data_IF_891912080335
#
_entry.id   IF_891912080335
#
_cell.length_a   1.000
_cell.length_b   1.000
_cell.length_c   1.000
_cell.angle_alpha   90.00
_cell.angle_beta   90.00
_cell.angle_gamma   90.00
#
_symmetry.space_group_name_H-M   'P 1'
#
loop_
_entity.id
_entity.type
_entity.pdbx_description
1 polymer ?
#
# COMPACT_ATOMS: atom_id res chain seq x y z
N UNK A 1 -14.32 1.46 24.14
CA UNK A 1 -15.16 1.21 23.99
C UNK A 1 -15.26 0.89 21.72
N UNK A 2 -15.99 -0.46 22.02
CA UNK A 2 -16.21 -0.94 20.54
C UNK A 2 -16.88 -0.03 19.77
N UNK A 3 -16.36 0.30 18.76
CA UNK A 3 -17.12 1.27 17.39
C UNK A 3 -17.86 0.30 16.65
N UNK A 4 -18.81 0.37 16.10
CA UNK A 4 -20.32 -0.72 15.27
C UNK A 4 -19.35 -0.69 13.99
N UNK A 5 -19.53 -1.56 13.84
CA UNK A 5 -18.66 -1.88 12.41
C UNK A 5 -19.19 -1.34 11.05
N UNK A 6 -20.51 -1.06 11.09
CA UNK A 6 -21.20 -0.41 9.99
C UNK A 6 -20.56 0.94 10.06
N UNK A 7 -20.48 1.62 11.40
CA UNK A 7 -20.24 3.22 11.55
C UNK A 7 -19.16 3.50 11.34
N UNK A 8 -17.82 2.23 11.26
CA UNK A 8 -16.56 2.26 10.99
C UNK A 8 -16.26 2.62 9.27
N UNK A 9 -17.33 1.61 8.58
CA UNK A 9 -17.27 1.60 7.14
C UNK A 9 -17.13 2.64 6.69
N UNK A 10 -18.74 3.02 6.97
CA UNK A 10 -19.27 4.63 6.43
C UNK A 10 -18.18 5.85 6.93
N UNK A 11 -17.45 5.94 7.71
CA UNK A 11 -16.39 6.61 8.67
C UNK A 11 -15.42 6.78 7.14
N UNK A 12 -14.47 5.81 6.94
CA UNK A 12 -13.77 5.34 6.30
C UNK A 12 -14.25 5.84 4.71
N UNK A 13 -15.18 5.36 4.15
CA UNK A 13 -15.62 5.28 2.87
C UNK A 13 -16.03 6.89 2.86
N UNK A 14 -16.73 7.69 3.62
CA UNK A 14 -16.53 9.20 3.48
C UNK A 14 -14.86 9.68 3.36
N UNK A 15 -14.13 9.54 4.28
CA UNK A 15 -13.21 9.84 4.70
C UNK A 15 -12.15 9.29 3.06
N UNK A 16 -12.13 8.36 2.22
CA UNK A 16 -11.89 8.23 1.21
C UNK A 16 -12.26 9.10 -0.05
N UNK A 17 -13.81 9.42 -0.01
CA UNK A 17 -14.83 10.45 -0.77
C UNK A 17 -14.05 11.89 -0.67
N UNK A 18 -13.68 12.43 0.82
CA UNK A 18 -13.12 13.33 0.72
C UNK A 18 -11.24 13.73 0.77
N UNK A 19 -11.23 12.70 0.69
CA UNK A 19 -9.19 12.62 0.04
C UNK A 19 -9.54 12.82 -1.10
N UNK A 20 -10.37 12.30 -2.37
CA UNK A 20 -10.36 12.47 -3.74
C UNK A 20 -9.85 13.63 -3.98
N UNK A 21 -10.86 14.96 -3.08
CA UNK A 21 -10.33 16.32 -3.72
C UNK A 21 -9.68 17.11 -1.83
N UNK A 22 -8.97 16.98 -1.48
CA UNK A 22 -8.60 17.45 -0.12
C UNK A 22 -8.54 19.15 0.12
N UNK A 23 -8.28 19.84 -1.16
CA UNK A 23 -8.18 21.08 -1.01
C UNK A 23 -9.27 21.66 -1.05
N UNK A 24 -10.20 20.81 -1.63
CA UNK A 24 -11.70 21.22 -1.42
C UNK A 24 -12.88 20.78 -0.03
N UNK A 25 -12.00 19.56 0.06
CA UNK A 25 -12.80 19.52 1.33
C UNK A 25 -12.23 19.36 2.90
N UNK A 26 -11.43 17.98 3.24
CA UNK A 26 -10.91 17.92 4.69
C UNK A 26 -9.35 18.75 5.13
N UNK A 27 -8.82 18.77 4.09
CA UNK A 27 -7.48 19.86 3.89
C UNK A 27 -7.73 21.59 3.32
N UNK A 28 -9.38 21.99 3.32
CA UNK A 28 -9.43 23.29 2.41
C UNK A 28 -9.23 24.42 3.28
N UNK A 29 -8.94 24.21 4.44
CA UNK A 29 -7.95 25.06 5.49
C UNK A 29 -6.21 24.86 5.55
N UNK A 30 -5.92 24.03 5.33
CA UNK A 30 -4.41 23.55 5.31
C UNK A 30 -4.30 23.14 6.69
N UNK A 31 -5.43 22.27 7.63
CA UNK A 31 -5.42 22.32 8.73
C UNK A 31 -5.45 20.83 9.31
N UNK A 32 -5.09 20.07 8.39
CA UNK A 32 -5.01 18.87 8.43
C UNK A 32 -3.79 17.99 9.08
N UNK A 33 -3.18 18.57 8.64
CA UNK A 33 -1.32 18.42 8.54
C UNK A 33 -1.22 17.78 10.12
N UNK A 34 -1.29 18.37 11.15
CA UNK A 34 -1.10 17.73 12.52
C UNK A 34 -2.19 16.89 13.02
N UNK A 35 -2.78 16.58 12.18
CA UNK A 35 -3.79 15.06 12.22
C UNK A 35 -3.33 13.91 11.75
N UNK A 36 -2.65 14.06 10.67
CA UNK A 36 -2.06 13.17 9.33
C UNK A 36 -1.42 11.62 10.10
N UNK A 37 -0.25 11.89 11.28
CA UNK A 37 -0.04 10.76 11.78
C UNK A 37 -0.73 9.60 12.46
N UNK A 38 -1.39 10.90 13.31
CA UNK A 38 -2.58 9.87 13.95
C UNK A 38 -3.82 9.22 13.28
N UNK A 39 -3.96 10.03 12.47
CA UNK A 39 -5.23 9.65 10.72
C UNK A 39 -4.45 8.09 10.30
N UNK A 40 -3.24 7.91 10.60
CA UNK A 40 -2.69 6.81 9.45
C UNK A 40 -2.50 5.93 10.99
N UNK A 41 -2.06 6.28 12.32
CA UNK A 41 -1.51 4.94 13.12
C UNK A 41 -2.93 4.55 13.54
N UNK A 42 -4.05 5.46 14.13
CA UNK A 42 -4.83 5.13 14.97
C UNK A 42 -6.19 4.40 14.30
N UNK A 43 -5.98 5.23 12.94
CA UNK A 43 -7.14 4.61 11.71
C UNK A 43 -7.04 3.70 10.93
N UNK A 44 -5.52 4.31 10.17
CA UNK A 44 -5.40 3.47 8.92
C UNK A 44 -4.72 1.72 9.58
N UNK A 45 -3.85 2.04 10.15
CA UNK A 45 -2.56 1.18 10.68
C UNK A 45 -3.85 0.55 11.52
N UNK A 46 -4.86 0.67 12.58
CA UNK A 46 -5.54 -0.23 13.21
C UNK A 46 -6.41 -0.91 12.78
N UNK A 47 -6.76 -0.70 11.04
CA UNK A 47 -7.94 -1.15 10.87
C UNK A 47 -7.51 -1.89 9.75
N UNK A 48 -6.45 -1.95 9.29
CA UNK A 48 -5.30 -2.50 7.94
C UNK A 48 -5.13 -3.67 9.13
N UNK A 49 -4.56 -4.29 10.44
CA UNK A 49 -4.14 -4.66 10.84
C UNK A 49 -5.22 -6.06 10.58
N UNK A 50 -4.61 -7.43 10.18
CA UNK A 50 -5.63 -8.57 10.03
C UNK A 50 -6.49 -8.92 11.30
N UNK A 51 -7.51 -9.32 10.49
CA UNK A 51 -8.64 -10.02 11.73
C UNK A 51 -9.70 -10.49 11.13
N UNK A 52 -10.10 -11.93 11.68
CA UNK A 52 -10.76 -12.63 10.95
C UNK A 52 -12.04 -12.25 10.99
N UNK A 53 -13.14 -12.31 9.98
CA UNK A 53 -14.23 -12.49 9.38
C UNK A 53 -13.97 -11.05 8.50
N UNK A 54 -15.22 -11.49 7.91
CA UNK A 54 -15.90 -10.49 6.58
C UNK A 54 -15.95 -8.82 6.49
N UNK A 55 -16.49 -9.17 7.86
CA UNK A 55 -16.72 -7.08 8.29
C UNK A 55 -15.41 -6.74 8.21
N UNK A 56 -14.07 -7.50 8.75
CA UNK A 56 -12.72 -7.12 8.78
C UNK A 56 -12.05 -7.03 7.35
N UNK A 57 -12.49 -7.90 6.70
CA UNK A 57 -11.94 -8.08 5.48
C UNK A 57 -12.32 -6.27 4.63
N UNK A 58 -13.54 -6.43 4.43
CA UNK A 58 -14.10 -4.61 4.00
C UNK A 58 -12.99 -3.98 4.65
N UNK A 59 -13.15 -3.82 5.86
CA UNK A 59 -12.82 -2.86 6.60
C UNK A 59 -11.16 -2.24 6.27
N UNK A 60 -10.45 -3.33 5.99
CA UNK A 60 -9.02 -3.85 5.49
C UNK A 60 -8.75 -2.98 3.80
N UNK A 61 -10.07 -3.15 3.56
CA UNK A 61 -9.57 -2.44 1.80
C UNK A 61 -10.18 -1.00 2.12
N UNK A 62 -11.16 -0.63 2.98
CA UNK A 62 -11.52 1.03 2.87
C UNK A 62 -9.84 1.35 3.98
N UNK A 63 -9.55 0.96 4.75
CA UNK A 63 -8.04 1.28 5.14
C UNK A 63 -6.92 1.47 4.15
N UNK A 64 -6.52 0.90 3.29
CA UNK A 64 -5.26 0.90 2.06
C UNK A 64 -6.05 1.81 1.44
N UNK A 65 -7.60 2.19 0.94
CA UNK A 65 -7.53 3.02 0.43
C UNK A 65 -7.43 4.35 0.71
N UNK A 66 -7.85 4.58 2.10
CA UNK A 66 -7.69 5.61 2.89
C UNK A 66 -5.57 5.89 2.50
N UNK A 67 -5.27 5.11 3.18
CA UNK A 67 -3.73 5.02 3.09
C UNK A 67 -3.30 5.48 1.66
N UNK A 68 -4.10 4.76 0.80
CA UNK A 68 -3.22 5.34 -0.99
C UNK A 68 -3.74 6.85 -1.12
N UNK A 69 -4.63 7.26 -0.69
CA UNK A 69 -5.61 8.93 -1.09
C UNK A 69 -4.51 9.31 -0.71
N UNK A 70 -3.84 8.77 0.87
CA UNK A 70 -3.07 9.72 1.69
C UNK A 70 -1.94 9.88 1.28
N UNK A 71 -1.11 9.33 -0.19
CA UNK A 71 -0.08 8.94 -0.23
C UNK A 71 0.18 9.10 -2.19
N UNK A 72 -0.93 9.01 -2.51
CA UNK A 72 -1.43 9.37 -3.83
C UNK A 72 -0.54 11.03 -4.53
N UNK A 73 0.59 11.53 -4.99
CA UNK A 73 0.39 12.41 -5.42
C UNK A 73 -1.05 13.38 -6.36
N UNK A 74 -1.41 13.75 -5.78
CA UNK A 74 -2.23 15.00 -6.30
C UNK A 74 -2.29 16.33 -6.61
N UNK A 75 -3.52 17.20 -6.94
CA UNK A 75 -3.59 18.44 -6.67
C UNK A 75 -3.37 19.40 -7.72
N UNK A 76 -2.84 20.49 -7.79
CA UNK A 76 -1.95 21.22 -8.85
C UNK A 76 -0.34 21.07 -8.26
N UNK A 77 0.34 21.49 -6.42
CA UNK A 77 1.36 20.86 -6.78
C UNK A 77 1.96 19.43 -7.06
N UNK A 78 0.82 18.18 -7.25
CA UNK A 78 1.53 17.32 -7.39
C UNK A 78 1.99 16.33 -6.12
N UNK A 79 1.19 16.77 -4.85
CA UNK A 79 2.07 16.72 -3.36
C UNK A 79 1.13 15.49 -2.77
N UNK A 80 1.69 14.48 -2.11
CA UNK A 80 1.01 13.50 -1.10
C UNK A 80 0.90 14.65 0.18
N UNK A 81 -0.36 14.29 0.73
CA UNK A 81 -0.54 14.80 2.27
C UNK A 81 -0.07 14.14 3.10
N UNK A 82 0.39 12.61 3.01
CA UNK A 82 0.99 11.83 4.07
C UNK A 82 3.07 11.63 3.17
N UNK A 83 3.55 12.26 3.81
CA UNK A 83 4.94 12.28 3.61
C UNK A 83 5.74 11.21 4.36
N UNK A 84 7.04 10.94 3.80
CA UNK A 84 7.44 9.99 4.96
C UNK A 84 7.92 10.13 5.90
N UNK A 85 7.68 11.38 6.25
CA UNK A 85 7.91 11.92 7.95
C UNK A 85 6.94 11.75 8.34
N UNK A 86 5.44 11.90 7.86
CA UNK A 86 3.89 11.39 8.40
C UNK A 86 3.95 10.10 8.76
N UNK A 87 4.64 8.91 7.74
CA UNK A 87 4.66 7.87 7.73
C UNK A 87 5.31 7.30 8.79
N UNK A 88 6.63 7.99 9.11
CA UNK A 88 7.29 7.30 9.81
C UNK A 88 6.88 7.88 11.54
N UNK A 89 6.48 9.07 11.72
CA UNK A 89 5.87 9.19 12.76
C UNK A 89 4.57 8.29 13.48
N UNK A 90 3.87 7.78 12.48
CA UNK A 90 2.56 6.80 12.17
C UNK A 90 2.86 5.48 13.09
N UNK A 91 4.10 4.66 12.73
CA UNK A 91 4.42 3.82 12.82
C UNK A 91 5.26 3.39 11.39
N UNK A 92 5.74 3.39 11.10
CA UNK A 92 6.55 2.46 9.45
C UNK A 92 6.38 1.17 9.26
N UNK A 93 6.87 0.55 10.66
CA UNK A 93 6.75 -0.88 10.46
C UNK A 93 5.82 -1.53 10.35
N UNK A 94 4.90 -0.68 11.81
CA UNK A 94 3.34 -0.99 11.26
C UNK A 94 2.36 -1.09 10.00
N UNK A 95 2.81 0.18 9.76
CA UNK A 95 1.98 0.49 8.07
C UNK A 95 2.89 -0.45 6.86
N UNK A 96 3.78 -1.10 6.90
CA UNK A 96 4.50 -1.88 6.15
C UNK A 96 3.46 -3.01 6.50
N UNK A 97 3.71 -3.82 7.41
CA UNK A 97 3.58 -4.77 7.99
C UNK A 97 1.75 -5.00 7.63
N UNK A 98 1.33 -4.41 7.97
CA UNK A 98 -0.49 -4.09 7.56
C UNK A 98 -0.59 -4.35 5.76
N UNK A 99 0.29 -3.15 5.16
CA UNK A 99 0.07 -3.52 3.89
C UNK A 99 0.49 -5.00 3.40
N UNK A 100 1.57 -5.25 3.45
CA UNK A 100 1.73 -6.64 3.34
C UNK A 100 0.62 -7.56 3.58
N UNK A 101 0.40 -7.80 4.91
CA UNK A 101 -0.56 -8.48 5.29
C UNK A 101 -1.94 -8.50 4.25
N UNK A 102 -2.50 -7.05 3.54
CA UNK A 102 -3.38 -6.81 2.65
C UNK A 102 -2.78 -7.63 1.54
N UNK A 103 -1.47 -7.81 0.94
CA UNK A 103 -1.45 -8.18 -0.54
C UNK A 103 -1.78 -9.91 -0.36
N UNK A 104 -1.72 -10.32 1.11
CA UNK A 104 -2.26 -11.96 1.09
C UNK A 104 -4.04 -11.92 1.41
N UNK A 105 -4.62 -10.93 1.08
CA UNK A 105 -6.15 -10.67 1.40
C UNK A 105 -7.14 -11.58 0.03
N UNK A 106 -7.55 -12.77 0.66
CA UNK A 106 -9.15 -13.02 -0.19
C UNK A 106 -9.44 -12.13 -1.65
N UNK A 107 -9.79 -11.17 -0.86
CA UNK A 107 -10.00 -10.08 -1.97
C UNK A 107 -9.61 -9.48 -2.30
N UNK A 108 -9.81 -9.68 -3.90
CA UNK A 108 -8.87 -8.83 -5.08
C UNK A 108 -8.46 -7.89 -5.12
N UNK A 109 -10.08 -6.73 -4.78
CA UNK A 109 -9.65 -5.43 -4.85
C UNK A 109 -8.67 -4.84 -3.60
N UNK A 110 -8.56 -5.53 -2.52
CA UNK A 110 -7.97 -5.26 -1.23
C UNK A 110 -6.35 -5.55 -1.76
N UNK A 111 -6.02 -6.77 -2.19
CA UNK A 111 -4.77 -7.24 -3.55
C UNK A 111 -4.14 -5.83 -3.70
N UNK A 112 -5.12 -5.58 -4.43
CA UNK A 112 -5.31 -4.61 -6.05
C UNK A 112 -4.76 -3.19 -5.37
N UNK A 113 -5.57 -2.47 -4.57
CA UNK A 113 -5.01 -1.05 -3.66
C UNK A 113 -3.78 -1.33 -2.50
N UNK A 114 -3.78 -2.52 -2.31
CA UNK A 114 -2.35 -2.61 -1.46
C UNK A 114 -0.99 -2.67 -2.39
N UNK A 115 -1.16 -3.25 -3.76
CA UNK A 115 -0.04 -3.31 -4.70
C UNK A 115 0.02 -1.69 -4.83
N UNK A 116 -0.86 -0.74 -5.41
CA UNK A 116 -0.94 0.63 -5.49
C UNK A 116 -0.29 1.39 -4.73
N UNK A 117 -0.61 0.98 -2.96
CA UNK A 117 0.18 1.46 -1.97
C UNK A 117 1.43 0.83 -1.65
N UNK A 118 2.04 -0.41 -1.83
CA UNK A 118 3.31 -0.64 -2.07
C UNK A 118 4.26 0.06 -2.94
N UNK A 119 3.90 0.10 -4.23
CA UNK A 119 4.20 1.26 -5.29
C UNK A 119 4.73 2.76 -4.46
N UNK A 120 3.73 2.91 -3.65
CA UNK A 120 4.02 4.04 -3.19
C UNK A 120 4.72 4.50 -2.45
N UNK A 121 4.99 3.01 -1.43
CA UNK A 121 6.20 2.82 -0.64
C UNK A 121 6.94 2.24 -0.57
N UNK A 122 7.45 2.41 -1.45
CA UNK A 122 8.82 1.64 -2.04
C UNK A 122 9.98 2.47 -1.42
N UNK A 123 10.73 1.68 -0.28
CA UNK A 123 11.92 2.34 0.51
C UNK A 123 12.24 0.94 0.84
N UNK A 124 13.50 1.49 1.59
CA UNK A 124 14.45 0.50 1.95
C UNK A 124 14.14 -0.61 3.04
N UNK A 125 13.00 0.00 3.68
CA UNK A 125 12.67 -1.40 4.97
C UNK A 125 11.75 -2.84 4.16
N UNK A 126 11.39 -1.87 2.97
CA UNK A 126 10.57 -3.53 2.26
C UNK A 126 11.34 -4.37 1.95
N UNK A 127 12.61 -4.49 2.23
CA UNK A 127 14.02 -5.70 2.00
C UNK A 127 12.83 -6.69 2.69
N UNK A 128 13.05 -6.45 3.99
CA UNK A 128 11.90 -7.54 4.48
C UNK A 128 10.60 -8.26 4.26
N UNK A 129 10.28 -7.44 3.10
CA UNK A 129 8.70 -8.23 3.07
C UNK A 129 8.95 -8.43 1.49
N UNK A 130 9.60 -8.66 0.53
CA UNK A 130 9.73 -9.04 -0.86
C UNK A 130 9.04 -10.55 -0.88
N UNK A 131 9.32 -11.53 -0.22
CA UNK A 131 8.60 -12.63 -0.17
C UNK A 131 6.93 -12.14 -0.09
N UNK A 132 6.26 -11.39 0.25
CA UNK A 132 4.57 -11.22 0.03
C UNK A 132 4.73 -10.45 -1.19
N UNK A 133 5.23 -9.88 -1.73
CA UNK A 133 5.17 -9.10 -3.10
C UNK A 133 5.82 -9.95 -3.98
N UNK A 134 6.86 -10.83 -4.63
CA UNK A 134 7.02 -11.69 -4.84
C UNK A 134 6.23 -13.36 -5.52
N UNK A 135 5.16 -13.21 -4.26
CA UNK A 135 3.75 -14.58 -4.13
C UNK A 135 2.75 -13.90 -5.37
N UNK A 136 3.20 -12.58 -5.73
CA UNK A 136 1.94 -11.48 -6.29
C UNK A 136 2.12 -11.93 -7.87
N UNK A 137 3.35 -12.39 -8.07
CA UNK A 137 3.79 -13.04 -9.44
C UNK A 137 2.93 -14.15 -9.95
N UNK A 138 2.29 -14.87 -8.65
CA UNK A 138 1.54 -16.05 -8.95
C UNK A 138 0.14 -15.87 -8.65
N UNK A 139 -0.38 -14.50 -8.47
CA UNK A 139 -1.60 -14.41 -8.40
C UNK A 139 -2.45 -15.26 -9.76
N UNK A 140 -3.72 -15.59 -8.99
CA UNK A 140 -4.84 -16.15 -9.96
C UNK A 140 -5.66 -14.99 -11.26
N UNK A 141 -5.40 -13.73 -10.78
CA UNK A 141 -5.33 -12.87 -11.56
C UNK A 141 -3.98 -11.99 -12.29
N UNK A 142 -4.55 -12.43 -13.68
CA UNK A 142 -3.38 -11.41 -14.34
C UNK A 142 -3.46 -9.86 -14.38
N UNK A 143 -4.01 -9.71 -14.22
CA UNK A 143 -4.21 -7.81 -13.58
C UNK A 143 -3.22 -7.73 -12.58
N UNK A 144 -3.30 -8.24 -11.46
CA UNK A 144 -2.19 -7.91 -10.46
C UNK A 144 -0.91 -8.37 -10.90
N UNK A 145 -1.16 -9.47 -11.26
CA UNK A 145 0.16 -10.19 -11.81
C UNK A 145 1.28 -9.29 -12.86
N UNK A 146 0.78 -8.53 -13.41
CA UNK A 146 1.23 -6.93 -14.75
C UNK A 146 1.06 -6.09 -13.91
N UNK A 147 0.32 -5.71 -12.43
CA UNK A 147 0.98 -4.66 -11.71
C UNK A 147 1.61 -5.03 -10.89
N UNK A 148 1.99 -6.41 -10.54
CA UNK A 148 2.73 -6.64 -9.21
C UNK A 148 4.29 -6.53 -10.27
N UNK A 149 4.72 -6.88 -11.53
CA UNK A 149 5.46 -6.55 -12.80
C UNK A 149 5.99 -4.86 -12.30
N UNK A 150 4.93 -4.29 -12.68
CA UNK A 150 4.98 -2.28 -12.48
C UNK A 150 5.64 -2.51 -11.25
N UNK A 151 5.66 -2.97 -10.17
CA UNK A 151 5.89 -2.55 -8.96
C UNK A 151 7.84 -2.99 -8.67
N UNK A 152 7.94 -4.04 -9.32
CA UNK A 152 9.48 -4.71 -9.58
C UNK A 152 9.92 -3.73 -10.02
N UNK A 153 9.71 -2.82 -11.61
CA UNK A 153 10.27 -2.04 -11.93
C UNK A 153 10.16 -0.84 -11.64
N UNK A 154 9.64 -0.53 -11.25
CA UNK A 154 9.81 0.69 -10.10
C UNK A 154 10.93 0.33 -8.45
N UNK A 155 10.90 -0.89 -8.23
CA UNK A 155 11.69 -1.59 -7.10
C UNK A 155 13.19 -1.21 -7.38
N UNK A 156 13.32 -2.13 -9.18
CA UNK A 156 14.98 -2.09 -9.50
C UNK A 156 15.27 -0.78 -10.40
N UNK A 157 14.28 -0.09 -10.60
CA UNK A 157 15.18 1.78 -10.48
C UNK A 157 15.41 2.14 -9.59
N UNK A 158 14.62 1.89 -8.18
CA UNK A 158 14.98 2.26 -7.03
C UNK A 158 16.39 1.62 -6.49
N UNK A 159 16.44 0.25 -7.00
CA UNK A 159 17.54 0.10 -6.90
C UNK A 159 18.98 0.26 -7.43
N UNK A 160 18.56 0.76 -8.71
CA UNK A 160 19.93 1.07 -9.79
C UNK A 160 20.24 2.53 -9.65
N UNK A 161 18.97 3.46 -8.86
CA UNK A 161 19.53 4.98 -8.56
C UNK A 161 20.24 4.77 -6.77
N UNK A 162 20.13 3.82 -6.68
CA UNK A 162 20.62 4.11 -5.06
C UNK A 162 19.92 4.20 -4.20
N UNK A 163 18.21 4.54 -4.31
CA UNK A 163 17.41 4.91 -3.31
C UNK A 163 17.05 3.84 -2.11
N UNK A 164 17.00 2.74 -3.19
CA UNK A 164 17.23 1.14 -2.07
C UNK A 164 18.34 0.62 -2.34
N UNK A 165 19.27 0.00 -0.74
CA UNK A 165 20.11 -0.35 -0.97
C UNK A 165 19.69 -1.90 -0.83
N UNK A 166 20.09 -3.08 -1.53
CA UNK A 166 20.09 -4.52 -1.46
C UNK A 166 21.64 -5.15 -1.25
N UNK A 167 21.59 -6.07 -0.35
CA UNK A 167 22.67 -7.08 0.03
C UNK A 167 22.56 -7.95 -1.31
N UNK A 168 23.53 -9.01 -1.42
CA UNK A 168 23.93 -9.94 -2.39
C UNK A 168 22.97 -11.04 -1.72
N UNK A 169 22.41 -11.17 -0.86
CA UNK A 169 21.30 -12.35 -0.57
C UNK A 169 19.89 -11.86 -1.30
N UNK A 170 19.53 -10.52 -0.58
CA UNK A 170 18.28 -10.20 -1.12
C UNK A 170 18.31 -9.70 -2.61
N UNK A 171 18.96 -9.68 -3.20
CA UNK A 171 19.46 -9.34 -4.62
C UNK A 171 19.01 -10.53 -5.61
N UNK A 172 19.76 -11.43 -5.20
CA UNK A 172 19.69 -12.95 -5.25
C UNK A 172 18.46 -13.32 -5.27
N UNK A 173 17.87 -13.29 -3.99
CA UNK A 173 16.68 -14.13 -4.29
C UNK A 173 15.41 -13.15 -4.99
N UNK A 174 15.29 -12.04 -4.72
CA UNK A 174 14.20 -11.26 -6.01
C UNK A 174 14.81 -11.45 -7.38
N UNK A 175 15.93 -11.40 -7.70
CA UNK A 175 16.46 -11.41 -9.02
C UNK A 175 15.59 -13.08 -9.66
N UNK A 176 16.52 -14.17 -8.75
CA UNK A 176 15.75 -15.59 -8.94
C UNK A 176 14.48 -15.80 -8.71
N UNK A 177 13.68 -15.02 -7.72
CA UNK A 177 11.93 -15.30 -7.56
C UNK A 177 11.28 -14.66 -8.57
N UNK A 178 12.23 -13.30 -9.16
CA UNK A 178 11.59 -13.00 -10.57
C UNK A 178 11.65 -13.57 -11.95
N UNK A 179 12.62 -14.25 -12.38
CA UNK A 179 13.25 -14.96 -13.66
C UNK A 179 12.42 -16.31 -13.59
N UNK A 180 12.00 -16.73 -12.53
CA UNK A 180 11.00 -17.77 -12.96
C UNK A 180 9.76 -17.82 -13.50
N UNK A 181 9.11 -16.80 -14.13
CA UNK A 181 8.05 -15.90 -14.54
C UNK A 181 8.24 -15.50 -16.07
N UNK A 182 9.45 -15.96 -16.59
CA UNK A 182 9.83 -15.19 -17.89
C UNK A 182 9.17 -15.89 -18.95
N UNK A 183 8.88 -17.55 -18.44
CA UNK A 183 8.08 -18.19 -19.67
C UNK A 183 6.68 -18.21 -19.30
N UNK A 184 6.29 -17.01 -18.47
CA UNK A 184 4.77 -17.18 -18.91
C UNK A 184 3.70 -16.85 -19.97
N UNK A 185 2.56 -17.45 -19.80
CA UNK A 185 1.63 -17.40 -21.03
C UNK A 185 1.09 -16.37 -21.14
N UNK A 186 1.14 -15.31 -20.76
CA UNK A 186 0.42 -13.99 -20.83
C UNK A 186 1.96 -12.85 -21.35
N UNK A 187 1.87 -12.70 -22.57
CA UNK A 187 2.58 -11.73 -23.59
C UNK A 187 3.05 -10.35 -22.43
N UNK A 188 2.07 -10.02 -21.64
CA UNK A 188 2.29 -8.92 -20.98
C UNK A 188 3.30 -8.72 -19.80
N UNK A 189 3.09 -10.26 -19.26
CA UNK A 189 4.54 -10.50 -18.15
C UNK A 189 5.91 -10.97 -18.54
N UNK A 190 5.73 -11.56 -20.53
CA UNK A 190 7.36 -11.80 -20.64
C UNK A 190 7.69 -10.05 -21.18
#
# INVERSE_FOLDING_TARGET
MAVHPSLSRRVLRVLTMLLDDPAGTLDSHKALGPHLSSLVRDVVISTGTWRVGRKAAILRLHAMQVLLRLLEPKGEEKAALATPEVIAKAGFAEALKAVVSCLEDADVETRRTSLMVVDLFLAEPMRGELTGLLKRLDDSRDELRVQTCGVFLNFFAAVGSGAIVLDDVHWDYVVKGVLIHLDDANEALQ
#
